data_IF_778064112388
#
_entry.id   IF_778064112388
#
_cell.length_a   1.000
_cell.length_b   1.000
_cell.length_c   1.000
_cell.angle_alpha   90.00
_cell.angle_beta   90.00
_cell.angle_gamma   90.00
#
_symmetry.space_group_name_H-M   'P 1'
#
loop_
_entity.id
_entity.type
_entity.pdbx_description
1 polymer ?
#
# COMPACT_ATOMS: atom_id res chain seq x y z
N UNK A 1 -18.25 -3.22 -3.93
CA UNK A 1 -16.90 -3.04 -3.61
C UNK A 1 -16.08 -3.94 -2.67
N UNK A 2 -15.93 -4.62 -2.89
CA UNK A 2 -14.73 -5.99 -1.70
C UNK A 2 -13.93 -5.05 -0.81
N UNK A 3 -13.58 -5.26 0.49
CA UNK A 3 -12.48 -4.70 0.85
C UNK A 3 -12.10 -5.48 2.13
N UNK A 4 -10.69 -5.64 2.89
CA UNK A 4 -10.66 -6.66 3.82
C UNK A 4 -9.90 -5.81 4.64
N UNK A 5 -10.08 -6.04 6.01
CA UNK A 5 -9.78 -5.05 7.13
C UNK A 5 -9.28 -6.63 8.15
N UNK A 6 -8.24 -5.91 8.85
CA UNK A 6 -7.74 -6.54 10.13
C UNK A 6 -8.23 -6.15 11.45
N UNK A 7 -8.98 -7.00 12.07
CA UNK A 7 -9.37 -6.91 13.10
C UNK A 7 -8.54 -8.27 14.48
N UNK A 8 -9.10 -7.68 15.39
CA UNK A 8 -8.85 -8.34 16.99
C UNK A 8 -9.83 -9.21 16.82
N UNK A 9 -9.79 -10.50 16.83
CA UNK A 9 -10.73 -11.34 17.07
C UNK A 9 -11.20 -11.67 18.81
N UNK A 10 -10.55 -11.58 19.19
CA UNK A 10 -10.69 -11.40 20.89
C UNK A 10 -10.32 -9.89 21.97
N UNK A 11 -11.24 -9.93 22.85
CA UNK A 11 -11.57 -9.10 23.54
C UNK A 11 -10.34 -8.40 24.32
N UNK A 12 -9.59 -9.96 24.76
CA UNK A 12 -8.79 -10.45 26.03
C UNK A 12 -7.25 -10.06 25.21
N UNK A 13 -7.05 -10.79 24.27
CA UNK A 13 -5.70 -11.26 23.39
C UNK A 13 -5.70 -9.79 22.29
N UNK A 14 -4.68 -9.30 22.64
CA UNK A 14 -4.53 -7.97 21.63
C UNK A 14 -4.01 -8.36 20.19
N UNK A 15 -3.42 -9.42 20.13
CA UNK A 15 -2.70 -10.33 19.05
C UNK A 15 -3.74 -11.38 18.68
N UNK A 16 -4.81 -11.76 18.11
CA UNK A 16 -5.69 -12.55 17.45
C UNK A 16 -6.26 -12.16 15.97
N UNK A 17 -5.48 -12.31 14.98
CA UNK A 17 -5.35 -11.67 13.74
C UNK A 17 -6.37 -12.12 13.15
N UNK A 18 -7.55 -11.39 12.81
CA UNK A 18 -8.63 -12.19 11.73
C UNK A 18 -8.43 -11.40 10.41
N UNK A 19 -8.53 -11.69 9.21
CA UNK A 19 -9.02 -10.79 8.02
C UNK A 19 -10.21 -11.28 7.99
N UNK A 20 -11.02 -9.99 7.81
CA UNK A 20 -12.39 -9.93 7.86
C UNK A 20 -12.80 -9.43 5.99
N UNK A 21 -13.50 -9.67 5.38
CA UNK A 21 -14.00 -9.27 4.45
C UNK A 21 -15.17 -8.68 4.37
N UNK A 22 -15.55 -7.70 3.81
CA UNK A 22 -17.00 -6.69 3.47
C UNK A 22 -17.04 -6.44 1.88
N UNK A 23 -18.48 -5.99 2.17
CA UNK A 23 -18.61 -5.92 0.56
C UNK A 23 -19.79 -4.17 0.71
N UNK A 24 -19.45 -3.50 -0.20
CA UNK A 24 -20.75 -2.29 -0.11
C UNK A 24 -20.76 -2.06 -1.61
N UNK A 25 -21.78 -1.47 -1.59
CA UNK A 25 -22.61 -1.19 -3.51
C UNK A 25 -21.90 0.27 -3.77
N UNK A 26 -20.65 0.52 -4.75
CA UNK A 26 -20.40 1.77 -4.75
C UNK A 26 -21.06 2.91 -5.26
N UNK A 27 -22.24 2.10 -6.47
CA UNK A 27 -23.25 3.48 -6.43
C UNK A 27 -24.02 3.71 -5.73
N UNK A 28 -23.81 4.17 -4.40
CA UNK A 28 -24.68 4.88 -3.19
C UNK A 28 -23.62 6.02 -2.71
N UNK A 29 -24.19 6.94 -2.43
CA UNK A 29 -23.23 8.06 -1.89
C UNK A 29 -22.15 8.15 -1.00
N UNK A 30 -21.65 8.64 -0.98
CA UNK A 30 -20.41 8.54 0.17
C UNK A 30 -21.20 8.42 1.74
N UNK A 31 -21.99 9.71 2.03
CA UNK A 31 -22.70 9.46 3.36
C UNK A 31 -23.68 8.49 3.60
N UNK A 32 -23.84 7.46 2.58
CA UNK A 32 -24.42 6.67 2.76
C UNK A 32 -24.01 5.36 3.19
N UNK A 33 -22.89 5.28 2.16
CA UNK A 33 -21.58 3.93 2.50
C UNK A 33 -20.68 4.15 3.68
N UNK A 34 -20.58 5.78 4.29
CA UNK A 34 -20.24 5.58 5.73
C UNK A 34 -21.02 5.06 6.81
N UNK A 35 -22.48 4.75 6.86
CA UNK A 35 -23.50 3.71 7.60
C UNK A 35 -22.93 2.16 7.42
N UNK A 36 -22.93 1.42 8.55
CA UNK A 36 -23.14 0.44 8.85
C UNK A 36 -24.07 -0.44 7.91
N UNK A 37 -25.25 0.11 8.39
CA UNK A 37 -26.38 -0.39 7.17
C UNK A 37 -25.81 -1.16 5.79
N UNK A 38 -25.36 -0.15 5.49
CA UNK A 38 -24.51 -0.68 4.00
C UNK A 38 -23.49 -1.56 3.37
N UNK A 39 -22.74 -1.80 4.68
CA UNK A 39 -21.50 -2.66 4.94
C UNK A 39 -22.23 -3.93 5.24
N UNK A 40 -22.11 -5.10 4.35
CA UNK A 40 -22.21 -6.42 4.58
C UNK A 40 -21.12 -7.03 4.41
N UNK A 41 -21.16 -7.92 6.01
CA UNK A 41 -20.05 -8.78 5.87
C UNK A 41 -20.22 -9.85 5.07
N UNK A 42 -18.80 -10.75 4.40
CA UNK A 42 -18.67 -11.79 3.50
C UNK A 42 -18.02 -12.65 4.31
N UNK A 43 -16.70 -12.98 4.74
CA UNK A 43 -16.25 -13.77 5.55
C UNK A 43 -15.15 -13.38 6.36
N UNK A 44 -14.69 -14.04 7.38
CA UNK A 44 -13.65 -13.85 8.24
C UNK A 44 -13.15 -15.26 8.26
N UNK A 45 -11.39 -15.52 8.40
CA UNK A 45 -10.44 -16.03 8.38
C UNK A 45 -9.03 -15.42 9.19
N UNK A 46 -8.84 -16.65 10.26
CA UNK A 46 -7.34 -16.80 10.99
C UNK A 46 -6.28 -17.10 10.13
N UNK A 47 -6.67 -17.43 8.57
CA UNK A 47 -5.90 -18.18 8.38
C UNK A 47 -5.61 -17.76 6.46
N UNK A 48 -6.52 -17.35 6.20
CA UNK A 48 -6.68 -17.22 4.81
C UNK A 48 -6.38 -15.42 4.78
N UNK A 49 -5.63 -14.76 3.66
CA UNK A 49 -5.33 -13.88 3.53
C UNK A 49 -6.20 -13.39 2.76
N UNK A 50 -5.56 -11.82 2.53
CA UNK A 50 -7.14 -11.02 1.79
C UNK A 50 -6.96 -11.52 0.58
N UNK A 51 -5.86 -11.83 -0.53
CA UNK A 51 -6.05 -12.17 -1.72
C UNK A 51 -6.88 -13.85 -2.09
N UNK A 52 -6.27 -14.49 -0.64
CA UNK A 52 -7.38 -15.34 -1.34
C UNK A 52 -8.42 -15.91 -1.02
N UNK A 53 -9.03 -15.05 0.18
CA UNK A 53 -10.73 -15.05 0.34
C UNK A 53 -11.39 -13.90 -0.86
N UNK A 54 -10.06 -13.20 -1.72
CA UNK A 54 -11.41 -11.64 -2.87
C UNK A 54 -11.18 -13.12 -3.92
N UNK A 55 -9.93 -14.11 -4.31
CA UNK A 55 -10.00 -15.23 -5.35
C UNK A 55 -11.21 -15.96 -4.67
N UNK A 56 -11.49 -16.73 -4.04
CA UNK A 56 -12.96 -17.20 -3.88
C UNK A 56 -14.10 -16.52 -3.76
N UNK A 57 -14.19 -15.01 -3.70
CA UNK A 57 -15.23 -14.13 -4.25
C UNK A 57 -15.45 -13.83 -5.06
N UNK A 58 -14.33 -13.72 -5.92
CA UNK A 58 -14.51 -13.52 -8.00
C UNK A 58 -15.05 -14.94 -8.28
N UNK A 59 -14.85 -16.01 -7.85
CA UNK A 59 -15.32 -17.48 -8.55
C UNK A 59 -16.83 -17.17 -8.34
N UNK A 60 -17.00 -16.76 -7.15
CA UNK A 60 -18.54 -16.80 -6.88
C UNK A 60 -19.40 -15.88 -7.31
N UNK A 61 -19.28 -14.76 -7.85
CA UNK A 61 -19.46 -13.77 -9.03
C UNK A 61 -19.65 -13.93 -9.84
N UNK A 62 -19.24 -15.00 -10.70
CA UNK A 62 -19.25 -15.73 -11.92
C UNK A 62 -20.44 -16.15 -12.38
N UNK A 63 -21.11 -17.21 -11.07
CA UNK A 63 -22.45 -17.68 -10.85
C UNK A 63 -23.83 -16.72 -11.13
N UNK A 64 -23.94 -15.55 -11.27
CA UNK A 64 -24.63 -14.57 -10.49
C UNK A 64 -25.44 -13.87 -12.24
N UNK A 65 -26.41 -14.35 -12.52
CA UNK A 65 -27.38 -13.51 -13.32
C UNK A 65 -26.94 -11.97 -13.34
N UNK A 66 -26.66 -10.86 -12.24
CA UNK A 66 -26.45 -9.57 -12.60
C UNK A 66 -24.61 -9.83 -12.59
N UNK A 67 -24.24 -8.88 -13.18
CA UNK A 67 -22.86 -8.78 -13.29
C UNK A 67 -22.58 -7.73 -12.26
N UNK A 68 -21.61 -8.04 -11.15
CA UNK A 68 -20.63 -7.15 -10.60
C UNK A 68 -19.80 -6.86 -10.94
N UNK A 69 -18.89 -5.56 -10.91
CA UNK A 69 -17.82 -4.85 -11.36
C UNK A 69 -17.53 -4.50 -10.66
N UNK A 70 -16.58 -4.70 -9.83
CA UNK A 70 -15.45 -3.86 -8.72
C UNK A 70 -15.00 -3.14 -8.96
N UNK A 71 -15.50 -1.85 -9.79
CA UNK A 71 -14.74 -0.51 -10.03
C UNK A 71 -13.27 -0.01 -9.22
N UNK A 72 -13.24 -0.26 -7.86
CA UNK A 72 -12.46 0.24 -7.18
C UNK A 72 -11.44 -1.31 -5.78
N UNK A 73 -10.88 -1.01 -5.67
CA UNK A 73 -10.38 -1.60 -4.39
C UNK A 73 -9.74 -0.26 -3.17
N UNK A 74 -10.99 0.52 -2.76
CA UNK A 74 -10.51 0.88 -1.34
C UNK A 74 -10.28 -0.03 -0.63
N UNK A 75 -8.95 0.34 -0.04
CA UNK A 75 -8.04 -0.90 0.79
C UNK A 75 -7.26 0.00 1.46
N UNK A 76 -6.48 -0.58 2.41
CA UNK A 76 -5.18 0.11 3.13
C UNK A 76 -4.09 -0.15 1.90
N UNK A 77 -3.17 0.59 2.60
CA UNK A 77 -1.78 0.31 1.47
C UNK A 77 -1.48 -0.84 1.65
N UNK A 78 -1.17 -1.37 2.87
CA UNK A 78 -0.81 -3.42 2.65
C UNK A 78 -1.67 -3.89 1.93
N UNK A 79 -3.00 -4.10 2.06
CA UNK A 79 -4.05 -4.71 1.26
C UNK A 79 -3.68 -4.45 -0.66
N UNK A 80 -3.77 -3.28 -0.84
CA UNK A 80 -2.92 -3.03 -2.15
C UNK A 80 -2.58 -3.35 -2.42
N UNK A 81 -0.89 -3.00 -1.80
CA UNK A 81 0.72 -4.03 -2.18
C UNK A 81 0.33 -5.37 -2.04
N UNK A 82 -0.24 -6.08 -1.08
CA UNK A 82 -0.80 -7.59 -1.44
C UNK A 82 -1.18 -7.47 -2.53
N UNK A 83 -2.58 -7.35 -3.09
CA UNK A 83 -3.62 -7.67 -4.06
C UNK A 83 -2.74 -7.55 -5.69
N UNK A 84 -1.63 -6.33 -5.17
CA UNK A 84 -0.91 -6.11 -6.77
C UNK A 84 0.04 -6.69 -6.84
N UNK A 85 0.33 -8.05 -6.16
CA UNK A 85 1.24 -8.69 -6.02
C UNK A 85 3.06 -8.07 -5.52
N UNK A 86 2.32 -6.81 -4.87
CA UNK A 86 3.49 -6.02 -4.71
C UNK A 86 4.31 -6.20 -3.46
N UNK A 87 5.57 -6.35 -3.35
CA UNK A 87 6.69 -6.80 -2.64
C UNK A 87 6.76 -5.61 -0.80
N UNK A 88 6.69 -4.42 -1.55
CA UNK A 88 6.75 -3.48 -0.37
C UNK A 88 8.26 -2.86 -0.87
N UNK A 89 8.55 -2.27 0.42
CA UNK A 89 9.91 -1.33 -0.21
C UNK A 89 11.40 -2.13 -0.11
N UNK A 90 11.51 -3.47 0.15
CA UNK A 90 12.07 -4.05 0.05
C UNK A 90 12.81 -4.66 -1.52
N UNK A 91 11.77 -3.89 -2.52
CA UNK A 91 12.27 -4.40 -3.93
C UNK A 91 13.04 -2.89 -4.51
N UNK A 92 13.77 -3.32 -5.63
CA UNK A 92 14.25 -1.98 -6.05
C UNK A 92 13.49 -1.03 -6.81
N UNK A 93 12.06 -2.25 -7.10
CA UNK A 93 10.72 -0.87 -7.90
C UNK A 93 9.89 -1.08 -7.03
N UNK A 94 10.05 0.03 -5.98
CA UNK A 94 8.75 -0.09 -4.71
C UNK A 94 7.65 0.52 -4.38
N UNK A 95 7.14 1.01 -6.10
CA UNK A 95 6.07 1.46 -6.53
C UNK A 95 4.67 0.45 -6.97
N UNK A 96 3.78 -0.09 -6.56
CA UNK A 96 2.78 -0.53 -6.97
C UNK A 96 2.20 -0.45 -8.32
N UNK A 97 1.91 1.19 -8.50
CA UNK A 97 1.09 1.61 -10.11
C UNK A 97 2.51 1.88 -10.84
N UNK A 98 3.55 2.38 -10.58
CA UNK A 98 5.00 1.97 -11.75
C UNK A 98 6.15 1.36 -11.05
N UNK A 99 7.25 1.74 -11.78
CA UNK A 99 8.61 0.60 -12.03
C UNK A 99 9.30 1.80 -11.82
N UNK A 100 8.55 2.90 -10.80
CA UNK A 100 9.74 4.21 -10.16
C UNK A 100 10.68 2.96 -8.96
N UNK A 101 11.84 3.95 -9.39
CA UNK A 101 12.75 2.39 -8.66
C UNK A 101 14.24 2.73 -8.63
N UNK A 102 14.87 1.63 -8.19
CA UNK A 102 16.64 1.46 -8.95
C UNK A 102 17.15 0.52 -7.61
N UNK A 103 18.70 0.87 -7.56
CA UNK A 103 19.09 0.35 -6.15
C UNK A 103 19.06 1.15 -5.12
N UNK A 104 19.75 0.83 -4.06
CA UNK A 104 19.65 1.89 -3.36
C UNK A 104 20.78 3.08 -3.74
N UNK A 105 21.55 2.80 -4.35
CA UNK A 105 22.78 3.67 -4.78
C UNK A 105 22.33 4.51 -5.60
N UNK A 106 21.84 4.19 -6.80
CA UNK A 106 20.58 4.91 -7.93
C UNK A 106 19.38 5.58 -7.26
N UNK A 107 19.45 5.44 -6.22
CA UNK A 107 18.22 6.28 -5.75
C UNK A 107 18.86 7.23 -5.14
N UNK A 108 19.94 7.06 -4.53
CA UNK A 108 20.95 7.90 -3.48
C UNK A 108 21.84 9.01 -4.54
N UNK A 109 21.42 9.20 -5.59
CA UNK A 109 22.13 9.42 -6.72
C UNK A 109 21.33 11.40 -6.66
N UNK A 110 21.93 12.07 -7.39
CA UNK A 110 21.06 12.94 -8.04
C UNK A 110 19.69 13.34 -8.52
N UNK A 111 20.28 12.10 -9.57
CA UNK A 111 19.31 12.12 -10.71
C UNK A 111 18.56 10.72 -10.35
N UNK A 112 18.80 9.98 -9.67
CA UNK A 112 17.52 9.07 -9.27
C UNK A 112 17.05 9.47 -8.20
N UNK A 113 17.16 10.50 -7.37
CA UNK A 113 16.60 11.12 -6.28
C UNK A 113 15.46 12.30 -6.94
N UNK A 114 16.02 13.00 -8.21
CA UNK A 114 15.05 13.65 -9.13
C UNK A 114 14.37 13.05 -9.56
N UNK A 115 14.64 11.69 -10.33
CA UNK A 115 13.66 10.85 -11.19
C UNK A 115 12.33 10.10 -9.96
N UNK A 116 12.51 10.03 -9.00
CA UNK A 116 11.35 10.13 -8.06
C UNK A 116 10.18 10.94 -7.72
N UNK A 117 10.51 11.86 -8.21
CA UNK A 117 9.33 13.11 -8.39
C UNK A 117 9.03 13.23 -9.46
N UNK A 118 8.76 12.15 -10.56
CA UNK A 118 8.58 12.47 -11.81
C UNK A 118 7.52 10.60 -11.89
N UNK A 119 6.46 10.54 -12.49
CA UNK A 119 6.03 8.91 -12.66
C UNK A 119 6.94 7.91 -12.96
N UNK A 120 6.98 7.01 -12.88
CA UNK A 120 7.77 6.03 -13.90
C UNK A 120 6.96 5.41 -14.55
N UNK A 121 7.18 4.28 -15.66
CA UNK A 121 6.54 3.57 -16.20
C UNK A 121 5.71 2.59 -15.81
N UNK A 122 4.41 2.39 -16.51
CA UNK A 122 3.40 2.25 -15.44
C UNK A 122 3.89 1.10 -15.48
N UNK A 123 3.08 -0.44 -14.66
CA UNK A 123 2.76 -1.67 -14.48
C UNK A 123 1.89 -2.04 -14.98
N UNK A 124 2.09 -3.23 -15.92
CA UNK A 124 0.89 -3.83 -16.40
C UNK A 124 0.58 -4.88 -15.62
N UNK A 125 -0.77 -5.34 -15.68
CA UNK A 125 -1.09 -6.99 -15.26
C UNK A 125 -0.81 -8.31 -15.48
N UNK A 126 -0.34 -7.89 -16.82
CA UNK A 126 0.46 -9.21 -18.05
C UNK A 126 1.92 -9.26 -17.38
N UNK A 127 2.83 -8.20 -16.91
CA UNK A 127 3.75 -8.21 -16.94
C UNK A 127 4.28 -8.57 -15.46
N UNK A 128 3.61 -8.33 -14.45
CA UNK A 128 3.43 -9.36 -13.41
C UNK A 128 2.90 -10.41 -12.84
N UNK A 129 1.84 -10.69 -13.93
CA UNK A 129 1.60 -12.09 -14.07
C UNK A 129 2.66 -12.73 -14.72
N UNK A 130 3.38 -12.68 -15.96
CA UNK A 130 4.54 -13.35 -16.49
C UNK A 130 5.90 -13.15 -15.12
N UNK A 131 6.19 -12.38 -14.66
CA UNK A 131 7.13 -12.24 -13.71
C UNK A 131 6.53 -12.98 -12.82
N UNK A 132 5.67 -13.30 -12.01
CA UNK A 132 5.39 -14.45 -11.38
C UNK A 132 5.38 -15.67 -11.90
N UNK A 133 4.91 -16.26 -13.21
CA UNK A 133 5.19 -17.69 -13.98
C UNK A 133 7.04 -17.61 -13.69
N UNK A 134 7.46 -16.49 -14.13
CA UNK A 134 9.13 -16.57 -14.08
C UNK A 134 9.73 -16.89 -12.67
N UNK A 135 9.03 -16.69 -11.91
CA UNK A 135 9.57 -16.92 -10.50
C UNK A 135 9.26 -18.47 -9.92
N UNK A 136 8.35 -19.04 -10.34
CA UNK A 136 7.38 -20.00 -10.43
C UNK A 136 8.17 -21.15 -11.07
N UNK A 137 8.75 -20.88 -12.46
CA UNK A 137 9.77 -21.77 -12.96
C UNK A 137 11.13 -21.72 -12.50
N UNK A 138 11.44 -20.41 -12.07
CA UNK A 138 12.88 -20.52 -11.71
C UNK A 138 13.01 -21.24 -10.39
N UNK A 139 11.94 -20.88 -9.33
CA UNK A 139 12.02 -21.84 -8.19
C UNK A 139 11.93 -24.02 -8.28
N UNK A 140 11.52 -24.30 -9.13
CA UNK A 140 11.98 -25.34 -9.99
C UNK A 140 13.67 -25.82 -10.01
N UNK A 141 14.24 -24.90 -10.83
CA UNK A 141 15.59 -24.91 -10.27
C UNK A 141 16.35 -25.13 -8.70
N UNK A 142 15.44 -24.83 -7.75
CA UNK A 142 15.81 -25.11 -6.24
C UNK A 142 16.56 -24.31 -5.82
N UNK A 143 17.23 -23.08 -6.60
CA UNK A 143 17.66 -21.73 -6.04
C UNK A 143 16.74 -20.74 -5.17
N UNK A 144 16.74 -20.76 -3.96
CA UNK A 144 15.94 -19.59 -3.62
C UNK A 144 16.82 -17.90 -3.74
N UNK A 145 18.49 -18.17 -3.79
CA UNK A 145 18.67 -16.56 -4.36
C UNK A 145 18.16 -16.38 -5.62
N UNK A 146 18.23 -17.03 -6.74
CA UNK A 146 17.68 -16.72 -7.81
C UNK A 146 15.90 -16.44 -7.92
N UNK A 147 14.90 -17.07 -7.18
CA UNK A 147 14.09 -16.59 -7.24
C UNK A 147 13.99 -14.77 -6.13
N UNK A 148 14.89 -14.90 -5.50
CA UNK A 148 14.30 -13.42 -4.42
C UNK A 148 15.63 -12.43 -5.52
N UNK A 149 16.50 -12.38 -6.18
CA UNK A 149 17.29 -11.71 -7.27
C UNK A 149 15.97 -11.38 -8.16
N UNK A 150 14.82 -12.16 -8.35
CA UNK A 150 13.86 -11.53 -9.70
C UNK A 150 12.81 -10.94 -8.70
N UNK A 151 12.16 -10.96 -7.30
CA UNK A 151 11.06 -10.51 -7.32
C UNK A 151 12.11 -9.21 -6.37
N UNK A 152 13.36 -9.21 -5.52
CA UNK A 152 14.12 -7.89 -5.80
C UNK A 152 13.92 -6.84 -6.92
N UNK A 153 14.76 -7.33 -8.23
CA UNK A 153 14.56 -6.47 -9.39
C UNK A 153 13.21 -6.03 -9.44
N UNK A 154 12.37 -6.83 -9.83
CA UNK A 154 11.23 -6.37 -10.70
C UNK A 154 10.08 -6.18 -9.54
N UNK A 155 10.27 -5.82 -8.00
CA UNK A 155 9.43 -5.31 -7.27
C UNK A 155 8.11 -5.99 -6.75
N UNK A 156 8.53 -7.77 -7.59
CA UNK A 156 7.19 -8.25 -7.85
C UNK A 156 7.26 -9.67 -6.51
N UNK A 157 6.32 -9.78 -5.96
CA UNK A 157 6.47 -10.78 -5.12
C UNK A 157 4.74 -11.41 -4.26
N UNK A 158 4.19 -12.17 -4.93
CA UNK A 158 2.97 -12.75 -4.52
C UNK A 158 2.97 -13.63 -3.56
N UNK A 159 2.04 -13.11 -2.65
CA UNK A 159 1.76 -13.96 -1.41
C UNK A 159 1.47 -15.59 -1.54
N UNK A 160 0.31 -15.63 -2.47
CA UNK A 160 0.18 -17.28 -2.84
C UNK A 160 1.13 -17.52 -2.98
N UNK A 161 1.47 -17.30 -4.51
CA UNK A 161 2.78 -17.97 -4.67
C UNK A 161 3.68 -18.29 -4.48
N UNK A 162 4.18 -17.45 -3.17
CA UNK A 162 5.05 -17.54 -2.26
C UNK A 162 5.55 -19.05 -1.45
N UNK A 163 3.89 -19.20 -1.13
CA UNK A 163 4.11 -20.24 -0.44
C UNK A 163 4.29 -21.65 -1.28
N UNK A 164 3.88 -21.31 -3.05
CA UNK A 164 4.40 -22.83 -3.58
C UNK A 164 5.83 -22.78 -3.86
N UNK A 165 6.19 -21.59 -3.97
CA UNK A 165 7.52 -21.44 -4.79
C UNK A 165 8.63 -22.08 -3.39
N UNK A 166 8.11 -22.12 -2.12
CA UNK A 166 8.85 -22.90 -1.02
C UNK A 166 9.41 -23.90 -1.20
N UNK A 167 7.73 -24.61 -1.72
CA UNK A 167 7.78 -26.06 -1.61
C UNK A 167 7.99 -26.34 -3.06
N UNK A 168 8.19 -25.82 -4.14
CA UNK A 168 8.88 -26.38 -5.21
C UNK A 168 10.34 -26.37 -5.50
N UNK A 169 10.90 -25.43 -4.75
CA UNK A 169 12.19 -25.53 -4.14
C UNK A 169 12.44 -26.52 -3.54
N UNK A 170 11.86 -26.93 -2.15
CA UNK A 170 12.10 -27.74 -1.43
C UNK A 170 11.81 -29.11 -2.51
N UNK A 171 10.98 -29.46 -3.21
CA UNK A 171 10.83 -30.92 -4.12
C UNK A 171 11.96 -30.81 -5.06
N UNK A 172 12.39 -29.17 -5.75
CA UNK A 172 13.99 -29.38 -7.09
C UNK A 172 14.88 -29.99 -5.85
N UNK A 173 15.41 -29.82 -4.75
CA UNK A 173 16.16 -30.30 -4.29
C UNK A 173 16.04 -31.83 -4.07
N UNK A 174 15.23 -32.35 -3.42
CA UNK A 174 15.23 -33.77 -3.22
C UNK A 174 14.87 -34.44 -4.41
N UNK A 175 14.25 -33.79 -5.75
CA UNK A 175 14.87 -34.74 -6.71
C UNK A 175 16.20 -34.45 -7.68
N UNK A 176 16.79 -33.54 -7.56
CA UNK A 176 18.13 -33.19 -7.43
C UNK A 176 18.85 -34.10 -6.56
N UNK A 177 19.12 -34.02 -5.37
CA UNK A 177 19.99 -35.02 -4.85
C UNK A 177 19.42 -36.41 -4.79
N UNK A 178 17.91 -36.84 -5.21
CA UNK A 178 17.81 -38.53 -5.51
C UNK A 178 18.85 -38.72 -6.98
N UNK A 179 18.92 -37.91 -7.86
CA UNK A 179 19.05 -37.99 -9.11
C UNK A 179 20.82 -38.47 -9.06
N UNK A 180 21.55 -37.20 -8.19
CA UNK A 180 22.89 -37.41 -7.88
C UNK A 180 23.46 -38.66 -6.95
N UNK A 181 22.06 -39.14 -6.31
CA UNK A 181 22.61 -40.41 -5.42
C UNK A 181 22.40 -41.76 -5.57
N UNK A 182 21.43 -42.00 -6.55
CA UNK A 182 20.80 -42.68 -6.92
C UNK A 182 21.16 -43.00 -8.52
N UNK A 183 22.53 -44.66 -8.24
CA UNK A 183 22.64 -45.11 -9.48
C UNK A 183 22.20 -45.40 -10.56
N UNK A 184 20.35 -45.32 -10.37
CA UNK A 184 19.51 -46.19 -11.04
C UNK A 184 19.11 -44.89 -12.22
N UNK A 185 18.85 -44.03 -11.51
CA UNK A 185 18.67 -42.47 -12.28
C UNK A 185 19.86 -41.74 -12.73
N UNK A 186 21.10 -41.67 -12.64
CA UNK A 186 22.29 -41.00 -12.53
C UNK A 186 22.33 -40.53 -13.94
N UNK A 187 21.64 -39.93 -14.82
CA UNK A 187 22.06 -39.07 -16.03
C UNK A 187 22.85 -37.94 -16.37
N UNK A 188 23.86 -38.47 -16.95
CA UNK A 188 25.38 -37.20 -16.89
C UNK A 188 24.68 -36.10 -17.74
N UNK A 189 23.88 -36.45 -18.87
CA UNK A 189 23.54 -34.68 -19.18
C UNK A 189 22.37 -33.82 -18.54
N UNK A 190 22.22 -34.22 -17.00
CA UNK A 190 21.21 -33.20 -16.43
C UNK A 190 21.61 -32.63 -15.57
N UNK A 191 23.25 -32.36 -15.98
CA UNK A 191 23.95 -31.60 -14.73
C UNK A 191 23.79 -30.18 -14.76
N UNK A 192 23.18 -29.68 -15.76
CA UNK A 192 22.68 -28.50 -16.37
C UNK A 192 21.23 -28.46 -15.30
N UNK A 193 20.91 -27.58 -14.92
CA UNK A 193 19.71 -27.31 -13.81
C UNK A 193 18.62 -26.65 -14.48
N UNK A 194 18.30 -27.57 -15.09
CA UNK A 194 17.00 -27.93 -16.12
C UNK A 194 15.74 -28.27 -14.88
N UNK A 195 14.17 -27.59 -15.29
CA UNK A 195 13.49 -27.59 -14.35
C UNK A 195 12.55 -28.95 -14.41
N UNK A 196 12.49 -29.51 -13.29
CA UNK A 196 12.20 -31.43 -13.39
C UNK A 196 10.67 -31.33 -14.02
N UNK A 197 10.11 -30.51 -13.33
CA UNK A 197 8.45 -30.64 -14.42
C UNK A 197 7.84 -28.98 -13.84
N UNK A 198 6.77 -28.71 -14.76
CA UNK A 198 5.97 -27.73 -15.05
C UNK A 198 5.41 -27.49 -13.39
N UNK A 199 5.45 -26.44 -12.70
CA UNK A 199 5.02 -25.90 -11.62
C UNK A 199 3.63 -25.61 -11.78
N UNK A 200 2.63 -26.05 -10.68
CA UNK A 200 1.69 -25.25 -10.64
C UNK A 200 1.29 -24.07 -10.44
N UNK A 201 0.38 -23.97 -11.41
CA UNK A 201 -0.17 -22.63 -11.58
C UNK A 201 -1.25 -21.96 -10.84
N UNK A 202 -0.23 -21.54 -9.29
CA UNK A 202 -1.54 -21.49 -8.27
C UNK A 202 -0.65 -19.73 -7.85
N UNK A 203 -1.39 -18.41 -7.76
CA UNK A 203 -0.87 -17.31 -8.14
C UNK A 203 -2.38 -16.74 -8.11
N UNK A 204 -1.99 -15.66 -6.77
CA UNK A 204 -3.37 -14.25 -7.15
C UNK A 204 -3.78 -14.19 -8.81
N UNK A 205 -4.97 -14.13 -8.55
CA UNK A 205 -5.51 -14.44 -10.28
C UNK A 205 -5.98 -12.75 -10.62
N UNK A 206 -5.80 -12.06 -9.60
CA UNK A 206 -6.44 -10.67 -9.59
C UNK A 206 -5.99 -9.98 -10.98
N UNK A 207 -4.34 -10.30 -10.90
CA UNK A 207 -3.47 -9.44 -11.77
C UNK A 207 -3.76 -10.29 -13.29
N UNK A 208 -4.90 -11.38 -12.99
CA UNK A 208 -4.88 -11.83 -14.73
C UNK A 208 -6.07 -11.30 -14.79
N UNK A 209 -6.76 -10.96 -14.53
CA UNK A 209 -8.90 -10.49 -14.63
C UNK A 209 -8.29 -9.22 -15.76
N UNK A 210 -8.39 -9.25 -16.67
CA UNK A 210 -8.39 -8.65 -18.27
C UNK A 210 -10.08 -7.52 -17.97
N UNK A 211 -10.46 -7.61 -16.92
CA UNK A 211 -11.68 -7.19 -16.32
C UNK A 211 -11.34 -5.62 -15.95
N UNK A 212 -9.86 -5.72 -15.28
CA UNK A 212 -9.68 -4.68 -14.13
C UNK A 212 -7.97 -4.69 -13.99
N UNK A 213 -7.29 -3.40 -14.43
CA UNK A 213 -6.28 -3.46 -13.82
C UNK A 213 -6.10 -3.10 -12.69
N UNK A 214 -5.29 -3.66 -11.45
CA UNK A 214 -4.91 -3.34 -10.55
C UNK A 214 -4.41 -2.73 -10.15
N UNK A 215 -2.86 -2.23 -11.11
CA UNK A 215 -2.19 -1.23 -10.73
C UNK A 215 -2.70 0.06 -11.07
N UNK A 216 -4.02 0.06 -11.90
CA UNK A 216 -4.57 1.54 -11.95
C UNK A 216 -5.70 1.45 -11.23
N UNK A 217 -6.34 0.42 -10.27
CA UNK A 217 -7.51 0.52 -9.58
C UNK A 217 -7.31 0.58 -8.09
N UNK A 218 -6.13 0.78 -7.69
CA UNK A 218 -5.55 0.85 -5.79
C UNK A 218 -5.22 2.25 -5.45
N UNK A 219 -6.05 3.09 -5.29
CA UNK A 219 -5.94 4.19 -4.62
C UNK A 219 -4.59 4.61 -3.47
N UNK A 220 -3.97 5.87 -3.85
CA UNK A 220 -3.37 6.10 -2.54
C UNK A 220 -3.90 6.45 -1.62
N UNK A 221 -3.72 5.64 -0.17
CA UNK A 221 -4.38 6.18 1.35
C UNK A 221 -3.64 7.24 1.81
N UNK A 222 -4.17 8.05 2.47
CA UNK A 222 -3.19 9.31 2.66
C UNK A 222 -2.75 9.11 4.00
N UNK A 223 -2.69 8.22 4.81
CA UNK A 223 -2.13 8.02 6.32
C UNK A 223 -1.21 7.45 6.56
N UNK A 224 -1.08 6.40 5.87
CA UNK A 224 0.65 5.74 5.52
C UNK A 224 1.21 6.73 4.51
N UNK A 225 1.12 7.30 3.51
CA UNK A 225 1.56 8.55 2.72
C UNK A 225 2.30 9.18 2.92
N UNK A 226 1.05 10.29 3.55
CA UNK A 226 0.90 11.50 3.57
C UNK A 226 1.05 12.03 5.78
N UNK A 227 0.65 11.20 5.83
CA UNK A 227 0.29 11.51 7.42
C UNK A 227 1.20 11.14 8.48
N UNK A 228 1.15 9.82 8.45
CA UNK A 228 2.04 8.88 8.92
C UNK A 228 4.07 9.19 8.17
N UNK A 229 3.63 9.81 6.64
CA UNK A 229 4.72 9.69 6.21
C UNK A 229 5.30 11.20 5.96
N UNK A 230 5.22 12.08 5.20
CA UNK A 230 5.83 13.45 5.25
C UNK A 230 5.24 13.75 6.23
N UNK A 231 4.08 14.24 6.54
CA UNK A 231 3.29 15.19 8.15
C UNK A 231 3.93 14.87 9.03
N UNK A 232 4.24 13.56 9.27
CA UNK A 232 5.22 13.10 10.30
C UNK A 232 6.62 13.54 10.72
N UNK A 233 7.35 13.14 9.66
CA UNK A 233 9.08 13.94 9.30
C UNK A 233 8.76 15.41 9.84
N UNK A 234 8.18 16.16 8.90
CA UNK A 234 8.01 17.43 8.75
C UNK A 234 7.84 17.70 10.20
N UNK A 235 6.92 16.82 11.12
CA UNK A 235 6.61 17.34 12.50
C UNK A 235 7.76 16.97 13.27
N UNK A 236 8.31 16.05 13.37
CA UNK A 236 9.98 15.56 14.00
C UNK A 236 10.77 16.40 13.66
N UNK A 237 11.41 16.75 12.55
CA UNK A 237 12.34 17.55 12.49
C UNK A 237 11.88 19.06 13.73
N UNK A 238 10.95 19.31 12.88
CA UNK A 238 10.00 20.85 13.48
C UNK A 238 10.15 21.09 14.94
N UNK A 239 9.73 19.87 15.71
CA UNK A 239 10.04 19.88 16.98
C UNK A 239 11.20 19.39 18.01
N UNK A 240 11.94 18.47 17.09
CA UNK A 240 13.45 17.97 17.47
C UNK A 240 14.29 19.23 18.21
N UNK A 241 14.24 20.44 17.56
CA UNK A 241 15.08 21.42 18.25
C UNK A 241 14.29 22.35 19.15
N UNK A 242 13.10 21.91 19.67
CA UNK A 242 12.28 22.61 20.77
C UNK A 242 12.98 22.27 22.37
N UNK A 243 13.17 23.54 23.09
CA UNK A 243 13.24 23.64 23.96
C UNK A 243 11.81 23.21 25.06
N UNK A 244 12.00 23.00 26.58
CA UNK A 244 10.61 23.11 27.32
C UNK A 244 9.37 24.71 26.94
N UNK A 245 10.16 25.57 26.55
CA UNK A 245 9.59 26.81 26.91
C UNK A 245 8.72 27.17 25.28
N UNK A 246 9.53 26.56 24.07
CA UNK A 246 8.82 26.77 22.99
C UNK A 246 7.71 25.32 22.77
N UNK A 247 8.17 24.24 23.45
CA UNK A 247 7.07 23.05 23.41
C UNK A 247 5.77 23.68 24.51
N UNK A 248 5.94 24.05 25.45
CA UNK A 248 4.65 24.90 26.19
C UNK A 248 4.24 26.07 25.21
N UNK A 249 4.77 26.97 24.38
CA UNK A 249 4.54 28.09 23.60
C UNK A 249 3.48 27.29 22.41
N UNK A 250 4.00 26.45 22.09
CA UNK A 250 3.12 25.74 20.93
C UNK A 250 2.00 25.00 21.70
N UNK A 251 1.89 24.21 22.56
CA UNK A 251 1.09 23.93 23.11
C UNK A 251 -0.01 24.99 23.37
N UNK A 252 0.41 26.01 24.05
CA UNK A 252 -1.07 27.03 24.67
C UNK A 252 -1.49 27.52 22.96
N UNK A 253 -0.71 27.68 22.06
CA UNK A 253 -0.88 28.31 20.91
C UNK A 253 -2.34 26.93 20.21
N UNK A 254 -1.54 26.15 19.93
CA UNK A 254 -2.35 25.44 19.31
C UNK A 254 -3.34 24.86 20.14
N UNK A 255 -3.46 24.43 21.38
CA UNK A 255 -4.73 24.85 22.23
C UNK A 255 -6.04 25.81 22.03
N UNK A 256 -5.63 26.68 21.33
CA UNK A 256 -6.20 28.25 21.16
C UNK A 256 -7.07 28.13 20.19
N UNK A 257 -6.35 26.90 19.14
CA UNK A 257 -7.38 27.17 18.01
C UNK A 257 -8.78 27.13 17.74
N UNK A 258 -9.09 28.24 17.12
CA UNK A 258 -10.66 27.58 16.07
C UNK A 258 -10.58 26.63 15.37
N UNK A 259 -11.53 25.96 15.86
CA UNK A 259 -11.83 24.40 15.14
C UNK A 259 -13.23 24.60 14.16
N UNK A 260 -13.70 25.76 14.92
CA UNK A 260 -15.01 25.60 13.63
C UNK A 260 -14.91 25.87 12.04
N UNK A 261 -15.80 24.61 12.07
CA UNK A 261 -15.64 24.12 10.56
C UNK A 261 -14.84 22.90 10.28
N UNK A 262 -13.64 22.41 11.10
CA UNK A 262 -12.99 21.72 11.12
C UNK A 262 -14.05 20.09 11.05
N UNK A 263 -13.61 19.28 10.42
CA UNK A 263 -13.99 17.84 10.74
C UNK A 263 -12.84 16.87 11.66
N UNK A 264 -12.49 17.41 12.66
CA UNK A 264 -11.15 17.26 13.76
C UNK A 264 -12.06 16.86 15.07
N UNK A 265 -11.50 15.89 15.69
CA UNK A 265 -12.31 15.98 17.57
C UNK A 265 -11.65 17.08 17.84
N UNK A 266 -11.72 17.25 19.31
CA UNK A 266 -10.99 17.99 20.27
C UNK A 266 -9.78 17.84 20.35
N UNK A 267 -9.02 19.13 19.62
CA UNK A 267 -7.37 19.35 20.03
C UNK A 267 -7.23 19.12 21.47
N UNK A 268 -6.29 18.21 21.60
CA UNK A 268 -5.66 17.91 22.67
C UNK A 268 -4.24 18.32 23.05
N UNK A 269 -3.85 19.44 22.79
CA UNK A 269 -2.43 20.05 22.33
C UNK A 269 -1.59 19.45 23.37
N UNK A 270 -1.81 19.59 24.61
CA UNK A 270 -1.17 19.05 25.71
C UNK A 270 -0.72 17.47 25.30
N UNK A 271 -1.80 16.62 25.38
CA UNK A 271 -0.90 15.38 24.58
C UNK A 271 -0.28 15.26 23.67
N UNK A 272 -0.62 15.83 22.51
CA UNK A 272 0.14 16.47 21.30
C UNK A 272 1.54 16.01 21.62
N UNK A 273 1.92 17.78 22.61
CA UNK A 273 3.51 17.62 22.43
C UNK A 273 3.59 16.55 23.54
N UNK A 274 3.40 16.38 24.75
CA UNK A 274 3.46 15.17 25.74
C UNK A 274 4.24 14.08 24.87
N UNK A 275 3.34 13.62 23.45
CA UNK A 275 3.23 12.21 23.14
C UNK A 275 3.98 12.85 21.74
N UNK A 276 4.18 13.69 21.21
CA UNK A 276 5.16 14.12 19.81
C UNK A 276 5.60 13.03 19.26
N UNK A 277 6.39 12.07 19.78
CA UNK A 277 7.10 10.79 19.27
C UNK A 277 5.74 9.83 18.45
N UNK A 278 4.68 10.13 19.46
CA UNK A 278 4.00 8.85 19.10
C UNK A 278 2.18 8.96 18.64
N UNK A 279 2.16 10.22 17.73
CA UNK A 279 0.77 10.81 17.32
C UNK A 279 0.61 9.49 16.35
N UNK A 280 -0.45 9.55 15.85
CA UNK A 280 -1.19 8.59 14.87
C UNK A 280 -2.00 9.67 14.44
N UNK A 281 -2.84 9.06 13.00
CA UNK A 281 -3.15 9.91 11.87
C UNK A 281 -4.25 11.24 12.07
N UNK A 282 -4.88 10.71 13.06
CA UNK A 282 -6.15 12.06 13.53
C UNK A 282 -5.22 13.34 14.10
N UNK A 283 -3.99 12.95 15.13
CA UNK A 283 -3.40 14.11 15.29
C UNK A 283 -2.54 14.90 14.58
N UNK A 284 -2.03 14.07 13.44
CA UNK A 284 -1.36 14.47 12.19
C UNK A 284 -2.01 15.51 11.59
N UNK A 285 -3.28 14.78 10.96
CA UNK A 285 -4.22 15.63 10.36
C UNK A 285 -4.79 16.94 11.16
N UNK A 286 -5.10 16.99 12.25
CA UNK A 286 -5.42 18.15 13.08
C UNK A 286 -3.74 19.08 13.13
N UNK A 287 -2.49 18.80 13.34
CA UNK A 287 -1.04 19.19 12.58
C UNK A 287 -1.40 20.11 11.46
N UNK A 288 -1.04 19.35 10.31
CA UNK A 288 -1.74 19.79 9.04
C UNK A 288 -2.08 20.94 8.70
N UNK A 289 -3.64 20.84 9.37
CA UNK A 289 -4.37 21.94 9.20
C UNK A 289 -4.27 23.31 10.19
N UNK A 290 -4.02 22.74 11.38
CA UNK A 290 -3.37 23.80 12.37
C UNK A 290 -2.42 24.93 12.68
N UNK A 291 -1.46 23.39 12.45
CA UNK A 291 0.04 23.87 12.97
C UNK A 291 1.03 25.13 11.84
N UNK A 292 0.67 25.50 10.87
CA UNK A 292 1.22 26.70 9.90
C UNK A 292 0.97 27.90 10.59
N UNK A 293 -0.22 28.23 11.18
CA UNK A 293 -0.74 29.41 12.10
C UNK A 293 0.22 29.46 13.37
N UNK A 294 0.43 28.24 13.70
CA UNK A 294 0.95 28.73 15.08
C UNK A 294 2.56 28.39 15.64
N UNK A 295 3.56 28.15 14.21
CA UNK A 295 4.93 27.90 14.23
C UNK A 295 5.68 29.42 13.99
N UNK A 296 5.31 30.70 14.01
CA UNK A 296 5.96 31.68 13.80
C UNK A 296 6.94 31.54 15.42
N UNK A 297 7.07 32.94 15.09
CA UNK A 297 8.25 33.78 16.77
C UNK A 297 9.60 32.41 16.83
N UNK A 298 10.00 32.00 15.90
CA UNK A 298 11.29 31.40 16.15
C UNK A 298 10.83 29.86 16.31
N UNK A 299 9.49 28.97 16.45
CA UNK A 299 9.32 27.72 16.96
C UNK A 299 9.84 27.14 15.34
N UNK A 300 10.07 27.82 14.01
CA UNK A 300 10.77 26.78 13.07
C UNK A 300 11.32 28.19 12.61
N UNK A 301 12.40 27.38 11.46
CA UNK A 301 13.37 28.24 10.40
C UNK A 301 12.43 28.47 9.59
N UNK A 302 12.95 29.47 8.77
CA UNK A 302 12.11 29.84 7.68
C UNK A 302 12.02 28.63 6.68
N UNK A 303 12.78 28.47 6.35
CA UNK A 303 12.53 26.90 5.98
C UNK A 303 11.37 26.09 5.78
N UNK A 304 11.90 25.69 7.28
CA UNK A 304 10.72 24.78 7.81
C UNK A 304 9.23 25.52 8.20
N UNK A 305 9.04 26.60 8.00
CA UNK A 305 8.11 27.25 7.82
C UNK A 305 7.07 27.12 6.45
N UNK A 306 8.27 27.37 5.55
CA UNK A 306 8.01 27.47 3.74
C UNK A 306 7.38 25.62 3.38
N UNK A 307 8.28 24.60 4.34
CA UNK A 307 7.74 23.24 4.02
C UNK A 307 6.48 23.58 4.90
N UNK A 308 6.18 23.53 5.86
CA UNK A 308 4.66 23.77 6.51
C UNK A 308 3.73 24.32 5.75
N UNK A 309 3.80 25.84 4.88
CA UNK A 309 3.40 25.80 3.98
C UNK A 309 2.71 25.16 2.70
N UNK A 310 3.52 25.07 2.27
CA UNK A 310 3.67 24.09 1.35
C UNK A 310 2.72 22.46 1.60
N UNK A 311 3.31 21.98 2.70
CA UNK A 311 2.39 20.43 3.11
C UNK A 311 0.94 20.54 3.56
N UNK A 312 0.65 22.30 4.43
CA UNK A 312 -1.02 22.45 4.70
C UNK A 312 -1.44 22.45 3.26
N UNK A 313 -0.97 23.53 2.52
CA UNK A 313 -1.86 23.70 0.92
C UNK A 313 -2.59 22.10 0.36
N UNK A 314 -0.94 21.18 0.02
CA UNK A 314 -1.23 20.25 -0.72
C UNK A 314 -1.93 19.54 0.48
N UNK A 315 -1.95 19.48 2.00
CA UNK A 315 -3.24 19.11 2.38
C UNK A 315 -4.31 19.25 2.17
N UNK A 316 -5.12 20.67 2.10
CA UNK A 316 -6.05 20.85 1.79
C UNK A 316 -6.89 20.12 0.62
N UNK A 317 -6.16 19.84 -0.57
CA UNK A 317 -6.25 19.37 -1.90
C UNK A 317 -6.24 18.22 -1.38
N UNK A 318 -5.66 17.14 -0.85
CA UNK A 318 -5.90 16.01 -0.09
C UNK A 318 -7.22 15.38 0.48
N UNK A 319 -8.01 16.69 0.81
CA UNK A 319 -9.19 16.44 1.63
C UNK A 319 -10.80 16.68 0.75
N UNK A 320 -10.03 17.45 -0.72
CA UNK A 320 -11.67 17.43 -1.26
C UNK A 320 -11.88 15.50 -2.13
N UNK A 321 -13.00 15.65 -1.95
CA UNK A 321 -13.64 14.56 -1.95
C UNK A 321 -14.28 14.55 -3.36
N UNK A 322 -14.51 15.63 -3.73
CA UNK A 322 -15.52 16.19 -5.11
C UNK A 322 -14.43 17.16 -6.00
N UNK A 323 -14.44 16.56 -7.20
CA UNK A 323 -13.96 17.82 -8.41
C UNK A 323 -14.76 18.13 -9.14
N UNK A 324 -15.16 19.39 -8.48
CA UNK A 324 -16.08 20.31 -9.26
C UNK A 324 -16.03 20.41 -11.27
N UNK A 325 -14.50 20.17 -11.54
CA UNK A 325 -14.93 20.30 -12.85
C UNK A 325 -13.25 19.77 -13.06
N UNK A 326 -13.57 18.25 -13.69
CA UNK A 326 -12.87 17.32 -13.90
C UNK A 326 -11.82 17.91 -14.83
N UNK A 327 -12.63 18.54 -15.78
CA UNK A 327 -11.65 19.20 -17.20
C UNK A 327 -10.55 20.05 -16.68
N UNK A 328 -10.44 20.45 -15.96
CA UNK A 328 -9.49 21.78 -15.30
C UNK A 328 -8.12 20.80 -14.90
N UNK A 329 -8.16 19.64 -14.48
CA UNK A 329 -7.60 18.42 -13.91
C UNK A 329 -7.02 17.40 -14.79
N UNK A 330 -7.98 17.24 -16.53
CA UNK A 330 -7.41 16.63 -17.24
C UNK A 330 -6.33 17.33 -18.32
N UNK A 331 -5.58 18.52 -17.55
CA UNK A 331 -4.76 19.14 -18.81
C UNK A 331 -3.52 18.32 -19.90
N UNK A 332 -4.45 18.30 -20.82
CA UNK A 332 -3.22 17.82 -21.99
C UNK A 332 -3.71 16.01 -22.15
N UNK A 333 -3.16 15.82 -23.52
CA UNK A 333 -2.59 14.65 -23.94
C UNK A 333 -1.05 14.18 -23.63
N UNK A 334 -0.73 14.33 -22.51
CA UNK A 334 0.17 13.50 -22.42
C UNK A 334 -0.05 11.91 -22.08
N UNK A 335 1.10 10.95 -22.20
CA UNK A 335 0.05 9.48 -21.83
C UNK A 335 0.14 9.53 -20.75
N UNK A 336 -0.56 10.18 -19.92
CA UNK A 336 -0.36 9.80 -18.16
C UNK A 336 -1.40 10.82 -17.54
N UNK A 337 -2.93 9.44 -17.62
CA UNK A 337 -3.64 10.10 -16.57
C UNK A 337 -2.84 9.69 -15.26
N UNK A 338 -2.91 10.98 -14.64
CA UNK A 338 -2.79 11.16 -13.26
C UNK A 338 -4.26 11.45 -13.13
N UNK A 339 -4.95 10.49 -12.97
CA UNK A 339 -6.41 9.97 -11.73
C UNK A 339 -5.70 9.70 -10.37
N UNK A 340 -5.37 10.98 -9.75
CA UNK A 340 -4.97 10.87 -8.40
C UNK A 340 -6.66 10.81 -8.23
N UNK A 341 -6.82 9.25 -8.06
CA UNK A 341 -8.09 8.48 -7.31
C UNK A 341 -7.70 8.53 -5.96
N UNK A 342 -7.41 9.72 -5.27
CA UNK A 342 -7.39 9.88 -3.57
C UNK A 342 -8.72 9.63 -3.09
N UNK A 343 -8.92 8.25 -3.21
CA UNK A 343 -10.12 8.16 -2.61
C UNK A 343 -9.41 8.20 -0.81
N UNK A 344 -9.97 9.12 -0.37
CA UNK A 344 -9.37 9.61 1.03
C UNK A 344 -10.53 8.61 1.81
N UNK A 345 -9.75 7.53 2.15
CA UNK A 345 -10.30 5.95 3.34
C UNK A 345 -10.04 7.05 4.55
N UNK A 346 -11.04 7.97 4.67
CA UNK A 346 -10.99 8.88 6.00
C UNK A 346 -11.93 7.99 7.04
N UNK A 347 -11.22 7.17 7.61
CA UNK A 347 -12.33 6.29 8.47
C UNK A 347 -12.70 7.51 9.35
N UNK A 348 -14.17 8.02 9.40
CA UNK A 348 -14.55 8.63 10.09
C UNK A 348 -15.14 8.24 12.25
N UNK A 349 -13.69 8.25 12.59
CA UNK A 349 -13.52 7.89 13.99
C UNK A 349 -12.73 8.98 14.83
#
# INVERSE_FOLDING_TARGET
MPWSDDVSGNVSKQFSPHVNMYLANSGLPHQKLAQEFFVRFCSTSPHASSSEQLDALLEKIEEIIFRILPYIYPADNPQQSETCSHIGMHGNLFCRRCKVGGSAEEKESSEGYQALFKPGVPRSCTETAQVIKDQLWTACLGVQEAVDTIQTRTGVKDKITSFWIDQCIAQARSLQSDRLSDDTTRDPRLKDNWPLHQPLERYNKLPFDSRLDIHEATPVEILHTYLLGQDKYVWYATHGSWDEKKQELFTLRLQSSAVDGLVLPPVRAKYMVQYKNALVGRHFKALQQLAVFHLHDGLCSDLMFQLWLATGELGAYLWFHEINDMNTYLVHPYPFTFKIKLICLANPG
#
